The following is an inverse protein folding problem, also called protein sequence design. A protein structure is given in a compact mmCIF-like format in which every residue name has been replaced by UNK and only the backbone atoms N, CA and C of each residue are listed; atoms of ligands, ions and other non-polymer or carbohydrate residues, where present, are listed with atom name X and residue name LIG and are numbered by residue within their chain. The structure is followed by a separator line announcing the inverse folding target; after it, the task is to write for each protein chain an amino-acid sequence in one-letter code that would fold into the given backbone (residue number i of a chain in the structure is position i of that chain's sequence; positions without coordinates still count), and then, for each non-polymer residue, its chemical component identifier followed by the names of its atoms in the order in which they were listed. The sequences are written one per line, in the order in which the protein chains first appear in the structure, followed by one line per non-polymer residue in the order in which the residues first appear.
data_IF_382652310616
#
_entry.id   IF_382652310616
#
_cell.length_a   1.000
_cell.length_b   1.000
_cell.length_c   1.000
_cell.angle_alpha   90.00
_cell.angle_beta   90.00
_cell.angle_gamma   90.00
#
_symmetry.space_group_name_H-M   'P 1'
#
loop_
_entity.id
_entity.type
_entity.pdbx_description
1 polymer ?
#
# COMPACT_ATOMS: atom_id res chain seq x y z
N UNK A 1 5.97 18.24 -43.55
CA UNK A 1 7.00 18.25 -42.46
C UNK A 1 8.08 19.35 -42.96
N UNK A 2 8.49 19.77 -41.84
CA UNK A 2 9.41 20.79 -41.68
C UNK A 2 10.59 20.41 -41.38
N UNK A 3 11.36 20.42 -42.24
CA UNK A 3 12.77 19.96 -42.83
C UNK A 3 13.34 20.70 -42.20
N UNK A 4 13.61 21.73 -41.63
CA UNK A 4 14.31 22.59 -40.89
C UNK A 4 15.10 21.44 -39.48
N UNK A 5 14.12 21.17 -38.54
CA UNK A 5 13.84 20.25 -37.28
C UNK A 5 14.96 18.79 -37.72
N UNK A 6 14.63 18.29 -38.79
CA UNK A 6 15.50 16.80 -38.79
C UNK A 6 17.34 17.22 -39.30
N UNK A 7 17.40 18.12 -39.94
CA UNK A 7 18.46 18.70 -40.12
C UNK A 7 19.75 18.92 -39.07
N UNK A 8 19.08 19.20 -37.87
CA UNK A 8 19.87 19.54 -36.49
C UNK A 8 20.33 18.14 -36.32
N UNK A 9 19.25 16.84 -36.59
CA UNK A 9 19.90 15.89 -35.84
C UNK A 9 20.93 14.41 -36.32
N UNK A 10 20.69 15.01 -37.80
CA UNK A 10 21.21 14.07 -38.66
C UNK A 10 22.21 14.93 -39.78
N UNK A 11 23.51 14.31 -39.96
CA UNK A 11 24.49 14.84 -40.55
C UNK A 11 24.26 15.10 -42.00
N UNK A 12 23.73 13.44 -42.85
CA UNK A 12 23.37 13.13 -44.17
C UNK A 12 21.61 12.72 -44.16
N UNK A 13 20.81 13.52 -45.37
CA UNK A 13 20.18 13.22 -45.52
C UNK A 13 19.57 11.71 -46.08
N UNK A 14 20.00 10.69 -46.31
CA UNK A 14 20.66 9.33 -45.93
C UNK A 14 20.59 8.39 -44.65
N UNK A 15 20.62 9.31 -43.57
CA UNK A 15 20.79 8.43 -42.31
C UNK A 15 19.05 8.94 -41.59
N UNK A 16 18.46 9.62 -42.07
CA UNK A 16 16.95 9.76 -41.83
C UNK A 16 16.44 8.64 -42.57
N UNK A 17 15.76 7.70 -41.17
CA UNK A 17 14.89 7.08 -41.34
C UNK A 17 13.76 8.09 -41.18
N UNK A 18 12.80 7.19 -42.23
CA UNK A 18 11.13 7.55 -43.29
C UNK A 18 10.58 6.63 -42.58
N UNK A 19 9.33 6.70 -42.07
CA UNK A 19 7.88 5.52 -41.98
C UNK A 19 7.33 5.92 -42.66
N UNK A 20 6.62 5.21 -43.69
CA UNK A 20 5.53 5.49 -44.76
C UNK A 20 3.86 6.08 -43.88
N UNK A 21 3.50 6.56 -44.75
CA UNK A 21 2.14 7.25 -43.89
C UNK A 21 1.32 6.00 -43.23
N UNK A 22 1.05 5.14 -43.91
CA UNK A 22 0.31 3.97 -43.38
C UNK A 22 0.58 2.92 -42.50
N UNK A 23 1.82 3.31 -42.09
CA UNK A 23 2.63 2.34 -40.92
C UNK A 23 2.46 3.81 -39.91
N UNK A 24 2.85 4.74 -40.20
CA UNK A 24 3.02 5.57 -38.51
C UNK A 24 1.06 6.17 -38.55
N UNK A 25 -0.21 5.84 -39.61
CA UNK A 25 -1.37 6.09 -39.08
C UNK A 25 -1.54 4.77 -38.69
N UNK A 26 -1.34 3.34 -38.84
CA UNK A 26 -1.69 2.39 -37.71
C UNK A 26 -1.07 2.42 -36.75
N UNK A 27 0.23 2.89 -36.53
CA UNK A 27 0.98 3.28 -35.09
C UNK A 27 0.21 4.31 -34.41
N UNK A 28 -0.20 5.30 -34.46
CA UNK A 28 -1.15 6.48 -33.98
C UNK A 28 -2.48 5.78 -33.76
N UNK A 29 -3.03 4.88 -34.47
CA UNK A 29 -4.31 4.33 -34.19
C UNK A 29 -4.05 3.43 -32.94
N UNK A 30 -3.24 2.61 -33.12
CA UNK A 30 -2.83 1.54 -32.52
C UNK A 30 -2.98 2.02 -30.65
N UNK A 31 -2.06 3.06 -30.88
CA UNK A 31 -1.72 3.77 -29.63
C UNK A 31 -2.73 4.95 -29.29
N UNK A 32 -3.74 5.49 -29.80
CA UNK A 32 -5.08 5.87 -29.33
C UNK A 32 -5.90 4.98 -28.79
N UNK A 33 -6.16 3.77 -29.50
CA UNK A 33 -7.13 2.42 -28.69
C UNK A 33 -6.36 2.22 -27.23
N UNK A 34 -5.07 1.84 -27.54
CA UNK A 34 -3.95 1.45 -26.30
C UNK A 34 -4.79 2.40 -24.95
N UNK A 35 -4.05 3.61 -24.98
CA UNK A 35 -4.81 4.58 -24.23
C UNK A 35 -6.05 4.80 -24.04
N UNK A 36 -6.96 4.79 -25.05
CA UNK A 36 -8.42 4.47 -24.38
C UNK A 36 -9.21 3.31 -23.75
N UNK A 37 -8.44 2.26 -24.12
CA UNK A 37 -8.73 0.93 -23.33
C UNK A 37 -8.00 0.28 -22.08
N UNK A 38 -7.06 0.94 -22.64
CA UNK A 38 -5.67 0.31 -21.16
C UNK A 38 -5.32 1.35 -20.47
N UNK A 39 -5.29 2.48 -20.91
CA UNK A 39 -4.38 3.63 -20.17
C UNK A 39 -5.32 3.78 -19.11
N UNK A 40 -4.38 4.36 -18.20
CA UNK A 40 -4.47 5.12 -16.28
C UNK A 40 -4.05 5.85 -16.82
N UNK A 41 -4.68 7.26 -16.87
CA UNK A 41 -4.60 8.53 -16.75
C UNK A 41 -4.39 9.55 -15.05
N UNK A 42 -3.39 9.88 -15.17
CA UNK A 42 -3.46 11.32 -13.79
C UNK A 42 -2.95 12.50 -14.82
N UNK A 43 -3.61 13.50 -14.70
CA UNK A 43 -3.61 14.79 -15.40
C UNK A 43 -3.59 15.01 -16.76
N UNK A 44 -2.49 15.07 -16.93
CA UNK A 44 -1.82 15.04 -19.23
C UNK A 44 -1.24 13.63 -19.17
N UNK A 45 -0.33 12.60 -18.34
CA UNK A 45 0.17 11.88 -18.18
C UNK A 45 -0.55 10.41 -18.32
N UNK A 46 -0.23 9.76 -19.11
CA UNK A 46 -1.14 8.56 -19.17
C UNK A 46 0.01 7.13 -18.88
N UNK A 47 -0.20 6.04 -18.04
CA UNK A 47 0.23 4.79 -18.31
C UNK A 47 -0.30 3.97 -18.95
N UNK A 48 0.60 3.46 -20.08
CA UNK A 48 0.12 2.06 -20.88
C UNK A 48 1.23 0.82 -20.47
N UNK A 49 0.56 -0.31 -20.63
CA UNK A 49 1.22 -1.95 -19.84
C UNK A 49 0.28 -2.36 -21.24
N UNK A 50 0.76 -2.83 -21.71
CA UNK A 50 0.46 -4.10 -22.86
C UNK A 50 1.11 -5.45 -23.30
N UNK A 51 0.76 -6.42 -23.62
CA UNK A 51 1.64 -7.56 -24.14
C UNK A 51 1.64 -7.70 -25.91
N UNK A 52 2.27 -7.71 -26.67
CA UNK A 52 2.41 -7.43 -28.07
C UNK A 52 1.36 -8.06 -28.87
N UNK A 53 1.31 -9.60 -28.15
CA UNK A 53 0.21 -10.44 -28.88
C UNK A 53 -1.34 -10.02 -28.92
N UNK A 54 -1.51 -9.03 -27.51
CA UNK A 54 -2.71 -8.55 -27.12
C UNK A 54 -3.23 -9.48 -25.97
N UNK A 55 -2.73 -10.38 -25.08
CA UNK A 55 -2.75 -11.26 -24.16
C UNK A 55 -3.18 -10.12 -22.89
N UNK A 56 -4.01 -10.20 -22.27
CA UNK A 56 -4.50 -9.47 -20.72
C UNK A 56 -3.29 -9.89 -19.94
N UNK A 57 -2.37 -8.59 -19.46
CA UNK A 57 -1.37 -8.89 -17.96
C UNK A 57 -1.67 -8.24 -17.11
N UNK A 58 -1.16 -8.39 -15.95
CA UNK A 58 -0.90 -7.31 -14.64
C UNK A 58 -0.44 -6.17 -15.04
N UNK A 59 -1.00 -5.07 -14.40
CA UNK A 59 -0.41 -3.92 -14.25
C UNK A 59 0.48 -3.02 -13.25
N UNK A 60 1.19 -2.97 -13.58
CA UNK A 60 2.10 -2.33 -12.07
C UNK A 60 1.37 -1.29 -10.76
N UNK A 61 0.53 -0.93 -11.52
CA UNK A 61 -0.44 -0.16 -11.10
C UNK A 61 -1.64 -0.46 -9.69
N UNK A 62 -1.59 -1.94 -9.85
CA UNK A 62 -2.78 -2.64 -9.62
C UNK A 62 -2.37 -3.31 -7.81
N UNK A 63 -3.47 -3.40 -7.23
CA UNK A 63 -2.94 -3.89 -6.10
C UNK A 63 -2.94 -5.45 -6.29
N UNK A 64 -2.34 -6.13 -4.56
CA UNK A 64 -2.44 -7.83 -4.82
C UNK A 64 -3.82 -8.46 -5.34
N UNK A 65 -5.34 -7.88 -4.50
CA UNK A 65 -6.42 -8.42 -4.76
C UNK A 65 -6.96 -8.06 -6.53
N UNK A 66 -6.78 -7.26 -6.91
CA UNK A 66 -7.03 -6.89 -8.51
C UNK A 66 -6.25 -8.10 -9.34
N UNK A 67 -5.01 -8.22 -9.08
CA UNK A 67 -4.35 -9.39 -9.54
C UNK A 67 -4.73 -10.65 -9.27
N UNK A 68 -4.94 -11.44 -7.87
CA UNK A 68 -5.31 -12.39 -7.71
C UNK A 68 -6.60 -12.57 -7.76
N UNK A 69 -7.70 -11.83 -7.80
CA UNK A 69 -8.99 -11.79 -8.06
C UNK A 69 -9.52 -12.38 -9.03
N UNK A 70 -9.70 -13.42 -9.67
CA UNK A 70 -10.21 -14.32 -10.54
C UNK A 70 -11.72 -14.25 -10.82
N UNK A 71 -12.27 -14.04 -9.42
CA UNK A 71 -13.73 -14.67 -9.01
C UNK A 71 -14.41 -13.26 -9.01
N UNK A 72 -15.80 -13.53 -8.23
CA UNK A 72 -17.23 -12.14 -8.48
C UNK A 72 -16.97 -12.12 -6.78
N UNK A 73 -16.50 -10.81 -6.81
CA UNK A 73 -16.32 -10.78 -5.37
C UNK A 73 -17.74 -10.80 -4.35
N UNK A 74 -18.84 -10.80 -5.11
CA UNK A 74 -20.45 -11.13 -4.45
C UNK A 74 -20.77 -12.04 -4.48
N UNK A 75 -20.10 -13.43 -4.96
CA UNK A 75 -20.06 -14.53 -5.32
C UNK A 75 -19.95 -15.55 -3.68
N UNK A 76 -20.67 -16.50 -3.63
CA UNK A 76 -21.23 -17.69 -2.29
C UNK A 76 -19.57 -17.81 -1.94
N UNK A 77 -18.34 -18.55 -3.19
CA UNK A 77 -17.78 -18.79 -3.11
C UNK A 77 -16.36 -17.49 -3.07
N UNK A 78 -16.23 -16.20 -3.13
CA UNK A 78 -15.75 -15.12 -2.51
C UNK A 78 -14.79 -15.59 -1.76
N UNK A 79 -12.90 -15.59 -2.00
CA UNK A 79 -12.08 -16.12 -1.29
C UNK A 79 -12.14 -15.06 0.12
N UNK A 80 -12.15 -15.87 0.70
CA UNK A 80 -11.79 -15.44 2.62
C UNK A 80 -10.41 -15.39 2.00
N UNK A 81 -9.92 -13.79 2.49
CA UNK A 81 -8.51 -13.16 1.84
C UNK A 81 -7.87 -13.21 2.63
N UNK A 82 -8.46 -14.22 3.98
CA UNK A 82 -7.11 -14.06 5.14
C UNK A 82 -6.75 -15.48 4.82
N UNK A 83 -5.03 -15.20 4.54
CA UNK A 83 -4.22 -16.30 4.77
C UNK A 83 -3.54 -16.34 5.97
N UNK A 84 -3.59 -17.67 6.66
CA UNK A 84 -3.12 -17.89 8.12
C UNK A 84 -1.51 -17.74 7.97
N UNK A 85 -1.10 -17.74 6.80
CA UNK A 85 0.37 -17.85 6.64
C UNK A 85 0.66 -17.36 5.17
N UNK A 86 2.29 -16.83 5.25
CA UNK A 86 3.26 -16.07 4.46
C UNK A 86 3.04 -17.26 3.09
N UNK A 87 2.94 -18.63 3.29
CA UNK A 87 3.35 -20.08 2.41
C UNK A 87 2.31 -19.96 1.39
N UNK A 88 0.90 -19.78 2.20
CA UNK A 88 -0.11 -19.89 1.54
C UNK A 88 -0.30 -18.50 0.43
N UNK A 89 -0.18 -17.54 0.90
CA UNK A 89 -0.37 -15.92 0.08
C UNK A 89 0.82 -16.00 -1.12
N UNK A 90 2.40 -16.62 -0.81
CA UNK A 90 3.80 -16.53 -1.45
C UNK A 90 2.42 -17.66 -3.10
N UNK A 91 1.89 -18.61 -2.33
CA UNK A 91 1.33 -19.64 -3.61
C UNK A 91 0.65 -19.57 -4.13
N UNK A 92 -0.66 -18.29 -3.48
CA UNK A 92 -1.47 -17.85 -4.29
C UNK A 92 -1.11 -17.00 -5.37
N UNK A 93 0.18 -15.99 -5.08
CA UNK A 93 0.55 -15.00 -5.65
C UNK A 93 1.14 -15.42 -7.17
N UNK A 94 1.63 -17.03 -7.09
CA UNK A 94 2.62 -17.49 -7.82
C UNK A 94 1.26 -18.29 -8.59
N UNK A 95 0.02 -18.67 -8.10
CA UNK A 95 -0.81 -19.19 -9.03
C UNK A 95 -1.27 -18.26 -9.76
N UNK A 96 -1.41 -17.34 -9.33
CA UNK A 96 -2.11 -15.84 -10.35
C UNK A 96 -0.86 -15.74 -11.57
N UNK A 97 0.26 -15.48 -11.07
CA UNK A 97 1.34 -15.16 -12.15
C UNK A 97 1.24 -16.40 -13.46
N UNK A 98 1.36 -17.38 -12.38
CA UNK A 98 1.28 -18.76 -13.62
C UNK A 98 0.36 -18.37 -14.67
N UNK A 99 -0.93 -18.14 -13.87
CA UNK A 99 -2.08 -18.08 -15.10
C UNK A 99 -2.13 -17.31 -16.33
N UNK A 100 -1.53 -15.61 -16.13
CA UNK A 100 -0.92 -15.08 -16.29
C UNK A 100 0.17 -15.56 -17.54
N UNK A 101 1.08 -16.38 -17.10
CA UNK A 101 2.29 -17.06 -17.62
C UNK A 101 1.81 -18.06 -19.17
N UNK A 102 1.10 -19.05 -18.42
CA UNK A 102 0.35 -19.86 -19.63
C UNK A 102 -0.32 -19.08 -20.86
N UNK A 103 -1.09 -17.90 -21.05
CA UNK A 103 -1.60 -17.38 -21.75
C UNK A 103 -0.50 -16.61 -22.83
N UNK A 104 0.42 -16.42 -22.54
CA UNK A 104 1.14 -15.69 -23.20
C UNK A 104 2.33 -16.23 -23.54
N UNK A 105 2.62 -16.02 -24.70
CA UNK A 105 3.50 -17.06 -25.59
C UNK A 105 5.02 -16.36 -25.31
N UNK A 106 6.34 -17.12 -24.70
CA UNK A 106 7.74 -17.06 -24.53
C UNK A 106 8.33 -16.18 -25.60
N UNK A 107 7.76 -15.63 -26.90
CA UNK A 107 8.61 -15.49 -27.58
C UNK A 107 7.70 -14.00 -28.12
N UNK A 108 6.67 -13.48 -27.30
CA UNK A 108 6.06 -12.26 -27.28
C UNK A 108 6.86 -11.04 -26.20
N UNK A 109 6.89 -10.08 -26.11
CA UNK A 109 7.16 -8.84 -25.44
C UNK A 109 6.31 -8.11 -24.78
N UNK A 110 6.55 -7.60 -23.58
CA UNK A 110 5.66 -6.42 -22.80
C UNK A 110 5.86 -5.38 -22.87
N UNK A 111 5.26 -4.42 -22.72
CA UNK A 111 5.78 -3.18 -23.12
C UNK A 111 5.49 -2.00 -22.03
N UNK A 112 6.20 -1.01 -21.53
CA UNK A 112 5.45 0.22 -20.56
C UNK A 112 5.44 0.84 -21.03
N UNK A 113 4.78 1.80 -21.24
CA UNK A 113 4.71 3.07 -21.64
C UNK A 113 4.15 4.36 -20.84
N UNK A 114 5.35 5.55 -20.73
CA UNK A 114 4.30 6.16 -20.20
C UNK A 114 4.39 7.83 -21.23
N UNK A 115 3.15 7.93 -21.36
CA UNK A 115 2.86 9.14 -22.34
C UNK A 115 1.99 10.21 -21.59
N UNK A 116 2.93 12.01 -22.09
CA UNK A 116 3.10 13.19 -21.44
C UNK A 116 2.38 13.45 -22.69
N UNK A 117 1.38 14.77 -22.29
CA UNK A 117 0.52 15.38 -23.58
C UNK A 117 1.04 16.72 -23.04
N UNK A 118 2.39 17.16 -22.29
CA UNK A 118 1.94 18.50 -22.10
C UNK A 118 1.68 19.78 -23.04
N UNK A 119 1.46 19.96 -24.52
CA UNK A 119 0.66 20.73 -24.95
C UNK A 119 0.05 20.01 -25.34
N UNK A 120 -1.08 20.56 -26.53
CA UNK A 120 -2.58 20.07 -27.55
C UNK A 120 -1.76 19.50 -28.90
N UNK A 121 -1.68 18.47 -29.04
CA UNK A 121 -0.63 18.02 -29.98
C UNK A 121 0.53 17.59 -30.18
N UNK A 122 1.16 17.10 -28.78
CA UNK A 122 1.91 17.10 -28.52
C UNK A 122 2.31 15.60 -27.80
N UNK A 123 2.69 14.64 -27.93
CA UNK A 123 3.09 13.96 -27.40
C UNK A 123 4.20 13.11 -26.70
N UNK A 124 4.61 13.51 -25.84
CA UNK A 124 6.02 12.95 -25.10
C UNK A 124 5.73 11.14 -25.14
N UNK A 125 7.14 10.58 -25.16
CA UNK A 125 7.10 9.14 -24.03
C UNK A 125 8.63 9.39 -22.97
N UNK A 126 8.02 9.93 -21.97
CA UNK A 126 8.96 9.75 -20.52
C UNK A 126 9.51 8.85 -20.00
N UNK A 127 8.92 7.47 -20.35
CA UNK A 127 9.26 6.33 -19.72
C UNK A 127 8.95 4.70 -20.74
N UNK A 128 9.84 4.20 -21.41
CA UNK A 128 9.71 3.00 -21.97
C UNK A 128 10.57 2.11 -21.60
N UNK A 129 9.47 0.57 -21.41
CA UNK A 129 10.79 -0.50 -21.11
C UNK A 129 9.88 -1.81 -21.83
N UNK A 130 10.69 -2.40 -22.01
CA UNK A 130 10.05 -3.75 -23.10
C UNK A 130 11.06 -5.13 -22.47
N UNK A 131 9.97 -5.90 -21.72
CA UNK A 131 10.65 -7.10 -21.07
C UNK A 131 10.19 -8.75 -22.05
N UNK A 132 10.95 -9.42 -21.70
CA UNK A 132 10.29 -10.96 -21.85
C UNK A 132 9.31 -10.80 -21.18
N UNK A 133 8.03 -11.60 -21.39
CA UNK A 133 7.09 -12.18 -20.01
C UNK A 133 7.22 -12.58 -19.02
N UNK A 134 8.11 -13.69 -19.04
CA UNK A 134 9.08 -14.07 -17.76
C UNK A 134 9.38 -12.90 -16.95
N UNK A 135 10.78 -12.34 -17.37
CA UNK A 135 10.81 -11.25 -16.74
C UNK A 135 10.17 -10.49 -16.10
N UNK A 136 9.12 -9.32 -16.91
CA UNK A 136 7.67 -8.97 -16.45
C UNK A 136 7.52 -9.53 -15.15
N UNK A 137 6.25 -10.80 -15.77
CA UNK A 137 5.82 -11.78 -14.51
C UNK A 137 6.74 -11.62 -12.97
N UNK A 138 7.78 -12.16 -13.14
CA UNK A 138 8.83 -12.49 -11.86
C UNK A 138 8.97 -10.80 -10.80
N UNK A 139 9.01 -9.71 -11.89
CA UNK A 139 9.20 -8.57 -11.35
C UNK A 139 8.09 -8.15 -10.53
N UNK A 140 6.73 -8.36 -11.19
CA UNK A 140 5.36 -8.56 -10.53
C UNK A 140 5.36 -9.13 -9.22
N UNK A 141 5.79 -10.32 -9.31
CA UNK A 141 5.78 -11.38 -8.15
C UNK A 141 6.23 -11.32 -6.93
N UNK A 142 7.70 -10.37 -7.70
CA UNK A 142 8.66 -9.68 -6.34
C UNK A 142 8.26 -8.78 -5.49
N UNK A 143 7.34 -7.98 -6.73
CA UNK A 143 6.70 -6.62 -5.84
C UNK A 143 5.31 -7.21 -5.07
N UNK A 144 4.55 -7.72 -5.69
CA UNK A 144 3.58 -8.56 -4.56
C UNK A 144 3.74 -9.55 -3.34
N UNK A 145 4.79 -10.22 -3.86
CA UNK A 145 5.36 -11.08 -2.32
C UNK A 145 6.41 -10.44 -1.38
N UNK A 146 6.94 -9.46 -1.72
CA UNK A 146 7.95 -7.88 -0.91
C UNK A 146 7.22 -7.15 -0.26
N UNK A 147 6.28 -6.32 -0.70
CA UNK A 147 5.54 -5.33 -0.21
C UNK A 147 4.08 -5.45 0.03
N UNK A 148 4.45 -6.89 1.56
CA UNK A 148 3.07 -7.49 1.45
C UNK A 148 2.80 -6.82 3.09
N UNK A 149 1.29 -7.17 3.32
CA UNK A 149 0.76 -6.32 4.10
C UNK A 149 -0.82 -6.79 4.41
N UNK A 150 -1.83 -7.17 5.54
CA UNK A 150 -3.08 -7.00 5.47
C UNK A 150 -3.57 -6.25 5.65
N UNK A 151 -5.12 -5.66 4.22
CA UNK A 151 -5.34 -4.66 4.40
C UNK A 151 -6.74 -5.09 4.62
N UNK A 152 -7.74 -3.88 5.06
CA UNK A 152 -8.92 -4.18 5.53
C UNK A 152 -10.01 -2.70 4.50
N UNK A 153 -9.63 -2.33 4.04
CA UNK A 153 -9.91 -1.14 3.63
C UNK A 153 -10.50 -1.17 1.78
N UNK A 154 -10.15 -2.33 0.97
CA UNK A 154 -11.15 -2.35 -0.65
C UNK A 154 -12.27 -2.27 -0.48
N UNK A 155 -12.73 -1.51 -1.02
CA UNK A 155 -14.08 -1.44 -1.25
C UNK A 155 -14.82 -2.05 -2.48
N UNK A 156 -15.25 -2.95 -2.80
CA UNK A 156 -15.66 -3.34 -4.14
C UNK A 156 -17.21 -2.80 -4.58
N UNK A 157 -17.92 -2.53 -5.77
CA UNK A 157 -19.02 -2.06 -6.10
C UNK A 157 -19.27 -2.84 -7.39
N UNK A 158 -20.46 -3.47 -6.93
CA UNK A 158 -21.59 -4.10 -7.79
C UNK A 158 -22.95 -3.83 -8.13
N UNK A 159 -23.05 -3.25 -9.49
CA UNK A 159 -24.06 -2.59 -10.15
C UNK A 159 -25.12 -3.56 -9.95
N UNK A 160 -26.37 -3.70 -9.49
CA UNK A 160 -27.72 -4.82 -9.09
C UNK A 160 -28.36 -4.54 -10.90
N UNK A 161 -29.31 -5.21 -10.96
CA UNK A 161 -30.39 -5.55 -12.03
C UNK A 161 -30.98 -4.45 -11.98
N UNK A 162 -31.29 -3.77 -10.84
CA UNK A 162 -32.22 -2.68 -10.43
C UNK A 162 -31.73 -1.47 -10.13
N UNK A 163 -30.62 -1.23 -10.50
CA UNK A 163 -29.75 -0.10 -10.53
C UNK A 163 -29.09 0.28 -9.35
N UNK A 164 -29.16 -0.37 -8.57
CA UNK A 164 -28.72 0.02 -7.26
C UNK A 164 -27.38 -0.54 -7.14
N UNK A 165 -26.22 0.06 -6.26
CA UNK A 165 -25.13 0.33 -6.33
C UNK A 165 -25.23 -1.09 -4.70
N UNK A 166 -24.37 -2.31 -4.66
CA UNK A 166 -23.84 -2.91 -3.64
C UNK A 166 -22.45 -2.59 -3.48
N UNK A 167 -22.46 -2.48 -2.09
CA UNK A 167 -20.84 -1.97 -1.92
C UNK A 167 -20.40 -2.90 -0.43
N UNK A 168 -19.37 -3.70 -1.29
CA UNK A 168 -18.69 -5.05 -0.22
C UNK A 168 -17.10 -4.42 0.37
N UNK A 169 -17.06 -4.29 1.38
CA UNK A 169 -15.77 -4.35 2.17
C UNK A 169 -14.66 -5.92 1.97
N UNK A 170 -13.62 -5.05 1.14
CA UNK A 170 -12.98 -6.48 1.13
C UNK A 170 -11.13 -6.38 2.02
N UNK A 171 -11.25 -7.50 3.05
CA UNK A 171 -10.17 -7.61 3.26
C UNK A 171 -9.02 -8.58 2.75
N UNK A 172 -7.76 -7.92 2.36
CA UNK A 172 -6.94 -8.87 1.52
C UNK A 172 -5.43 -8.55 2.08
N UNK A 173 -4.28 -9.79 1.48
CA UNK A 173 -3.64 -9.85 2.24
C UNK A 173 -2.30 -9.26 0.91
N UNK A 174 -1.59 -8.15 1.24
CA UNK A 174 -0.56 -8.42 -0.73
C UNK A 174 0.20 -6.46 -0.47
N UNK A 175 0.46 -6.41 -1.89
CA UNK A 175 0.84 -5.29 -2.20
C UNK A 175 -0.56 -4.23 -2.08
N UNK A 176 -0.35 -2.89 -1.90
CA UNK A 176 -1.16 -1.52 -2.32
C UNK A 176 -1.22 -1.17 -3.58
N UNK A 177 -1.96 -0.75 -4.23
CA UNK A 177 -1.76 0.10 -5.14
C UNK A 177 -0.81 1.15 -5.32
N UNK A 178 -0.29 1.79 -6.31
CA UNK A 178 0.72 2.50 -6.21
C UNK A 178 0.12 3.89 -5.80
N UNK A 179 -0.76 4.67 -6.13
CA UNK A 179 -1.99 5.74 -6.06
C UNK A 179 -2.09 5.06 -3.85
N UNK A 180 -2.29 4.23 -3.46
CA UNK A 180 -2.31 4.17 -2.04
C UNK A 180 -0.87 4.33 -1.64
N UNK A 181 -0.03 3.68 -2.21
CA UNK A 181 1.09 3.82 -1.95
C UNK A 181 1.68 5.87 -1.56
N UNK A 182 1.40 6.10 -2.77
CA UNK A 182 1.31 7.60 -2.88
C UNK A 182 0.21 8.16 -1.59
N UNK A 183 -1.30 8.11 -1.39
CA UNK A 183 -1.46 8.49 -0.82
C UNK A 183 -1.65 8.18 0.89
N UNK A 184 -0.50 6.96 1.45
CA UNK A 184 -0.48 7.04 2.62
C UNK A 184 0.61 8.04 2.79
N UNK A 185 2.00 8.47 1.83
CA UNK A 185 3.03 9.08 2.17
C UNK A 185 2.57 10.40 2.05
N UNK A 186 1.63 10.82 1.02
CA UNK A 186 1.69 12.39 0.76
C UNK A 186 0.11 12.86 0.94
N UNK A 187 -0.83 12.42 1.06
CA UNK A 187 -2.34 12.40 1.13
C UNK A 187 -2.99 12.88 0.30
N UNK A 188 -4.16 13.29 0.38
CA UNK A 188 -4.91 13.41 -0.82
C UNK A 188 -4.92 14.37 -1.75
N UNK A 189 -4.01 15.86 -1.01
CA UNK A 189 -4.00 17.17 -1.78
C UNK A 189 -2.52 16.88 -2.63
N UNK A 190 -1.92 16.10 -3.29
CA UNK A 190 -0.60 15.78 -3.91
C UNK A 190 -0.89 16.63 -5.18
N UNK A 191 -0.09 17.67 -5.31
CA UNK A 191 -0.42 18.39 -7.10
C UNK A 191 0.05 16.99 -7.74
N UNK A 192 -0.64 17.02 -9.15
CA UNK A 192 -0.39 16.54 -10.46
C UNK A 192 0.58 16.45 -10.74
N UNK A 193 1.60 17.73 -10.99
CA UNK A 193 3.36 16.98 -11.14
C UNK A 193 3.89 16.05 -10.06
N UNK A 194 3.49 16.69 -8.86
CA UNK A 194 4.41 15.88 -8.00
C UNK A 194 4.28 14.16 -8.16
N UNK A 195 2.45 14.43 -8.28
CA UNK A 195 1.77 13.01 -8.16
C UNK A 195 2.20 12.14 -9.01
N UNK A 196 2.60 12.61 -10.34
CA UNK A 196 3.03 11.92 -11.81
C UNK A 196 4.88 11.26 -11.79
N UNK A 197 5.62 12.32 -11.27
CA UNK A 197 6.83 11.79 -10.69
C UNK A 197 7.05 10.96 -9.51
N UNK A 198 6.39 10.95 -8.96
CA UNK A 198 5.89 9.74 -7.57
C UNK A 198 5.58 8.63 -8.20
N UNK A 199 4.71 8.72 -9.16
CA UNK A 199 4.28 7.40 -9.83
C UNK A 199 5.27 6.80 -10.70
N UNK A 200 6.70 7.30 -11.16
CA UNK A 200 6.98 7.45 -12.10
C UNK A 200 8.47 6.76 -11.67
N UNK A 201 8.70 7.06 -10.41
CA UNK A 201 9.83 6.45 -9.15
C UNK A 201 8.96 4.72 -8.96
N UNK A 202 8.15 4.78 -8.51
CA UNK A 202 7.40 3.25 -8.22
C UNK A 202 6.59 2.60 -9.03
N UNK A 203 6.67 3.11 -10.00
CA UNK A 203 6.59 2.30 -11.57
C UNK A 203 8.26 1.36 -11.64
N UNK A 204 9.47 2.31 -11.54
CA UNK A 204 10.77 2.02 -11.81
C UNK A 204 11.26 1.24 -10.66
N UNK A 205 10.78 1.13 -9.23
CA UNK A 205 10.71 0.29 -8.23
C UNK A 205 10.37 -1.24 -8.44
N UNK A 206 9.16 -1.04 -9.49
CA UNK A 206 8.58 -2.58 -9.85
C UNK A 206 9.44 -2.90 -10.87
N UNK A 207 9.60 -2.53 -11.82
CA UNK A 207 9.68 -2.57 -13.01
C UNK A 207 11.61 -2.90 -13.65
N UNK A 208 11.86 -1.80 -12.80
CA UNK A 208 13.57 -1.75 -13.01
C UNK A 208 14.30 -2.26 -11.62
N UNK A 209 13.68 -2.55 -10.75
CA UNK A 209 13.83 -3.21 -9.75
C UNK A 209 14.79 -2.64 -8.88
N UNK A 210 14.72 -1.06 -8.78
CA UNK A 210 14.92 -0.13 -8.08
C UNK A 210 14.48 -0.11 -6.28
N UNK A 211 15.11 -0.04 -5.30
CA UNK A 211 14.67 -0.05 -4.14
C UNK A 211 13.56 0.93 -3.60
N UNK A 212 12.72 0.87 -2.82
CA UNK A 212 12.23 1.92 -2.31
C UNK A 212 12.53 2.91 -1.70
N UNK A 213 12.08 4.56 -2.31
CA UNK A 213 12.85 5.29 -1.59
C UNK A 213 12.48 5.28 0.29
N UNK A 214 13.88 5.88 1.02
CA UNK A 214 13.50 6.14 1.93
C UNK A 214 12.72 7.22 2.37
N UNK A 215 12.48 8.52 1.43
CA UNK A 215 11.57 9.48 1.83
C UNK A 215 9.73 8.63 1.80
N UNK A 216 9.48 7.93 0.77
CA UNK A 216 8.42 7.29 0.67
C UNK A 216 7.89 6.83 2.10
N UNK A 217 9.32 5.64 2.70
CA UNK A 217 8.93 5.24 3.92
C UNK A 217 8.58 6.26 4.76
N UNK A 218 9.72 7.45 5.09
CA UNK A 218 9.82 8.35 6.56
C UNK A 218 8.52 9.13 6.26
N UNK A 219 8.32 9.62 5.14
CA UNK A 219 6.72 10.80 5.07
C UNK A 219 5.60 9.92 5.38
N UNK A 220 5.18 8.66 4.73
CA UNK A 220 4.27 7.64 5.50
C UNK A 220 4.52 7.59 7.01
N UNK A 221 5.58 6.93 7.64
CA UNK A 221 5.41 6.89 8.83
C UNK A 221 5.14 8.10 9.88
N UNK A 222 6.15 9.29 9.36
CA UNK A 222 5.91 10.27 10.12
C UNK A 222 4.17 10.56 10.00
N UNK A 223 3.59 10.37 9.11
CA UNK A 223 1.99 10.89 8.93
C UNK A 223 1.34 9.75 9.40
N UNK A 224 1.06 8.88 9.93
CA UNK A 224 0.51 8.12 10.64
C UNK A 224 1.20 7.55 12.06
N UNK A 225 2.39 8.75 12.24
CA UNK A 225 2.54 8.73 13.90
C UNK A 225 1.95 10.04 14.32
N UNK A 226 1.35 11.01 13.36
CA UNK A 226 0.37 12.05 13.65
C UNK A 226 -1.29 11.94 13.67
N UNK A 227 -1.98 10.86 14.20
CA UNK A 227 -3.74 10.50 14.27
C UNK A 227 -3.99 12.15 14.26
N UNK A 228 -3.85 12.90 13.56
CA UNK A 228 -4.98 14.46 14.03
C UNK A 228 -4.64 14.94 12.14
N UNK A 229 -3.71 13.80 11.83
CA UNK A 229 -3.89 14.45 10.04
C UNK A 229 -4.75 13.70 9.33
N UNK A 230 -5.87 13.08 10.05
CA UNK A 230 -6.32 11.84 9.39
C UNK A 230 -7.81 12.58 10.13
N UNK A 231 -8.86 13.03 9.34
CA UNK A 231 -10.63 13.23 9.48
C UNK A 231 -10.68 12.33 10.52
N UNK A 232 -10.94 11.10 9.57
CA UNK A 232 -11.49 9.65 10.40
C UNK A 232 -10.78 8.84 10.54
N UNK A 233 -10.92 7.88 11.64
CA UNK A 233 -10.10 6.35 12.01
C UNK A 233 -9.86 5.77 11.12
N UNK A 234 -11.00 5.01 9.79
CA UNK A 234 -10.47 4.42 8.92
C UNK A 234 -9.42 4.68 7.84
N UNK A 235 -9.67 6.49 7.55
CA UNK A 235 -8.17 7.32 6.87
C UNK A 235 -6.72 6.76 7.38
N UNK A 236 -6.92 6.81 8.72
CA UNK A 236 -5.71 6.41 9.45
C UNK A 236 -5.37 4.46 9.74
N UNK A 237 -6.49 3.95 9.31
CA UNK A 237 -6.11 2.66 9.63
C UNK A 237 -5.49 2.10 8.03
N UNK A 238 -6.13 2.47 7.42
CA UNK A 238 -5.97 2.56 5.79
C UNK A 238 -3.91 2.73 5.81
N UNK A 239 -3.88 3.99 5.69
CA UNK A 239 -3.06 4.74 5.48
C UNK A 239 -1.51 4.06 6.63
N UNK A 240 -2.39 3.44 7.97
CA UNK A 240 -1.21 2.33 8.57
C UNK A 240 -1.14 1.17 7.78
N UNK A 241 -1.86 0.77 7.32
CA UNK A 241 -1.39 -0.93 6.79
C UNK A 241 -0.37 -0.70 5.81
N UNK A 242 -0.62 0.36 4.77
CA UNK A 242 -0.50 0.82 3.25
C UNK A 242 1.37 0.98 4.16
N UNK A 243 0.86 1.66 4.89
CA UNK A 243 2.97 2.03 5.98
C UNK A 243 3.55 0.84 6.15
N UNK A 244 2.98 -0.15 6.47
CA UNK A 244 3.34 -1.35 6.79
C UNK A 244 4.25 -2.18 5.57
N UNK A 245 3.62 -1.94 4.55
CA UNK A 245 3.55 -2.45 2.94
C UNK A 245 4.93 -2.07 3.02
N UNK A 246 5.06 -0.85 2.90
CA UNK A 246 6.10 0.28 2.38
C UNK A 246 7.32 -0.26 3.43
N UNK A 247 7.46 -0.48 4.64
CA UNK A 247 8.32 -0.43 5.37
C UNK A 247 9.19 -1.98 5.61
N UNK A 248 7.62 -2.92 4.95
CA UNK A 248 8.20 -4.18 4.45
C UNK A 248 9.30 -4.61 3.26
N UNK A 249 8.41 -3.83 2.25
CA UNK A 249 9.55 -3.43 1.47
C UNK A 249 10.82 -2.98 1.15
N UNK A 250 10.85 -2.00 2.35
CA UNK A 250 12.53 -1.28 2.10
C UNK A 250 13.33 -2.18 2.90
N UNK A 251 12.47 -3.15 3.98
CA UNK A 251 13.45 -3.53 4.44
C UNK A 251 13.86 -5.21 3.89
N UNK A 252 12.67 -5.39 3.01
CA UNK A 252 13.63 -6.22 1.95
C UNK A 252 14.79 -5.86 0.68
N UNK A 253 14.58 -4.79 0.40
CA UNK A 253 15.27 -3.77 -0.30
C UNK A 253 16.91 -3.42 0.00
N UNK A 254 16.63 -3.44 1.55
CA UNK A 254 17.82 -3.20 2.56
C UNK A 254 18.54 -4.48 3.10
N UNK A 255 18.03 -5.56 3.22
CA UNK A 255 18.85 -6.54 4.30
C UNK A 255 18.10 -7.73 3.78
N UNK A 256 17.25 -7.61 2.53
CA UNK A 256 17.47 -8.98 1.98
C UNK A 256 16.30 -9.76 2.56
N UNK A 257 15.76 -9.67 3.67
CA UNK A 257 14.89 -10.81 4.36
C UNK A 257 13.30 -10.10 4.25
N UNK A 258 12.61 -10.61 4.14
CA UNK A 258 11.03 -10.46 4.56
C UNK A 258 10.64 -10.67 6.13
N UNK A 259 10.07 -9.57 6.75
CA UNK A 259 10.17 -9.24 7.62
C UNK A 259 8.67 -9.83 8.54
N UNK A 260 8.91 -11.42 9.01
CA UNK A 260 8.20 -12.27 9.35
C UNK A 260 7.26 -11.27 10.34
N UNK A 261 5.66 -11.45 9.97
CA UNK A 261 4.79 -10.83 11.08
C UNK A 261 4.82 -11.29 12.29
N UNK A 262 5.90 -11.94 12.76
CA UNK A 262 5.65 -12.59 14.17
C UNK A 262 6.99 -11.96 14.96
N UNK A 263 6.95 -10.62 15.07
CA UNK A 263 8.21 -10.43 16.19
C UNK A 263 7.92 -8.61 16.24
N UNK A 264 8.57 -8.87 17.75
CA UNK A 264 8.60 -7.27 18.57
C UNK A 264 7.45 -7.29 18.96
N UNK A 265 6.64 -7.62 19.96
CA UNK A 265 6.01 -6.88 21.05
C UNK A 265 6.59 -5.43 21.29
N UNK A 266 6.31 -4.96 20.38
CA UNK A 266 6.64 -3.33 19.74
C UNK A 266 5.48 -2.64 21.05
N UNK A 267 5.80 -2.43 22.02
CA UNK A 267 5.87 -0.94 22.64
C UNK A 267 4.12 -1.27 22.51
N UNK A 268 3.51 -0.55 24.65
CA UNK A 268 2.67 -0.46 25.14
C UNK A 268 2.07 1.14 24.07
N UNK A 269 2.58 1.13 22.80
CA UNK A 269 1.84 2.24 21.76
C UNK A 269 0.36 1.57 21.67
N UNK A 270 0.34 0.32 20.91
CA UNK A 270 -0.59 -0.05 20.61
C UNK A 270 -1.78 -0.22 21.26
N UNK A 271 -1.82 -1.10 22.55
CA UNK A 271 -2.18 -0.89 24.18
C UNK A 271 -2.95 0.16 24.12
N UNK A 272 -2.52 1.50 24.46
CA UNK A 272 -2.13 2.49 24.78
C UNK A 272 -3.15 2.85 23.55
N UNK A 273 -3.01 3.07 22.08
CA UNK A 273 -3.81 3.97 21.62
C UNK A 273 -5.68 2.81 21.47
N UNK A 274 -5.49 1.48 21.52
CA UNK A 274 -6.63 0.76 21.73
C UNK A 274 -7.80 1.23 23.00
N UNK A 275 -7.28 1.50 24.55
CA UNK A 275 -7.12 1.98 25.62
C UNK A 275 -7.74 3.56 25.28
N UNK A 276 -6.85 4.41 24.48
CA UNK A 276 -7.61 5.36 24.28
C UNK A 276 -8.87 5.13 23.50
N UNK A 277 -9.19 4.97 22.63
CA UNK A 277 -10.29 4.33 21.76
C UNK A 277 -11.17 3.93 22.55
N UNK A 278 -11.01 2.92 23.11
CA UNK A 278 -12.56 2.30 23.78
C UNK A 278 -12.46 3.11 24.97
N UNK A 279 -11.91 4.39 25.51
CA UNK A 279 -12.41 5.17 26.36
C UNK A 279 -13.37 6.45 25.89
N UNK A 280 -12.83 6.43 24.83
CA UNK A 280 -13.78 7.54 23.89
C UNK A 280 -14.70 6.78 23.49
N UNK A 281 -15.44 5.83 23.44
CA UNK A 281 -16.36 5.29 22.74
C UNK A 281 -17.38 4.90 23.78
N UNK A 282 -16.67 5.26 24.92
CA UNK A 282 -17.72 5.04 26.41
C UNK A 282 -18.23 6.44 26.48
N UNK A 283 -18.24 7.58 26.29
CA UNK A 283 -19.10 8.45 26.01
C UNK A 283 -18.76 10.01 25.79
N UNK A 284 -17.45 10.02 26.27
CA UNK A 284 -16.37 11.57 26.12
C UNK A 284 -15.83 11.56 24.32
N UNK A 285 -16.18 12.60 23.47
CA UNK A 285 -16.53 13.08 22.78
C UNK A 285 -14.88 13.50 22.31
N UNK A 286 -13.84 13.76 23.19
CA UNK A 286 -12.43 14.20 22.52
C UNK A 286 -12.04 13.14 22.80
N UNK A 287 -10.93 13.31 21.96
CA UNK A 287 -9.73 12.05 21.71
C UNK A 287 -8.63 12.33 23.05
N UNK A 288 -8.20 11.29 24.01
CA UNK A 288 -7.40 11.69 25.25
C UNK A 288 -6.02 12.50 24.31
N UNK A 289 -5.78 13.85 25.25
CA UNK A 289 -4.40 14.16 24.87
C UNK A 289 -3.62 13.47 25.10
N UNK A 290 -3.46 12.17 25.48
CA UNK A 290 -2.24 11.16 25.40
C UNK A 290 -2.12 10.72 24.22
N UNK A 291 -3.25 10.55 22.89
CA UNK A 291 -2.97 10.17 21.36
C UNK A 291 -2.27 11.16 20.81
N UNK A 292 -2.24 12.71 21.05
CA UNK A 292 -1.53 13.56 20.13
C UNK A 292 0.04 13.67 20.51
N UNK A 293 0.58 12.64 21.61
CA UNK A 293 1.91 12.24 22.11
C UNK A 293 2.52 11.10 20.91
N UNK A 294 1.98 10.86 20.16
CA UNK A 294 2.45 9.60 19.54
C UNK A 294 3.59 9.94 18.22
N UNK A 295 3.76 11.23 18.00
CA UNK A 295 4.58 11.37 17.30
C UNK A 295 5.91 11.88 17.87
N UNK A 296 5.75 12.19 19.07
CA UNK A 296 6.55 12.40 20.34
C UNK A 296 7.49 11.47 20.43
N UNK A 297 6.60 10.19 20.89
CA UNK A 297 6.50 8.88 21.08
C UNK A 297 7.88 8.45 20.19
N UNK A 298 7.46 8.49 18.86
CA UNK A 298 8.44 7.45 18.08
C UNK A 298 10.25 8.40 18.07
N UNK A 299 10.13 9.64 18.63
CA UNK A 299 11.45 10.27 18.43
C UNK A 299 12.11 10.28 19.65
N UNK A 300 11.60 10.08 20.86
CA UNK A 300 11.70 9.96 22.15
C UNK A 300 10.97 8.95 23.37
N UNK A 301 11.14 7.82 22.78
CA UNK A 301 10.20 6.85 23.17
C UNK A 301 10.11 6.71 24.87
N UNK A 302 11.20 6.86 25.38
CA UNK A 302 11.64 7.14 27.19
C UNK A 302 10.82 7.65 27.77
N UNK A 303 10.95 9.16 27.12
CA UNK A 303 10.67 10.21 27.92
C UNK A 303 8.98 10.30 27.55
N UNK A 304 8.35 9.93 26.05
CA UNK A 304 7.15 10.39 25.78
C UNK A 304 6.04 9.04 26.68
N UNK A 305 7.02 7.78 26.78
CA UNK A 305 6.07 6.93 27.19
C UNK A 305 5.49 7.52 29.13
N UNK A 306 6.32 7.55 29.70
CA UNK A 306 5.97 8.38 31.13
C UNK A 306 4.79 9.19 31.02
N UNK A 307 5.05 10.29 30.30
CA UNK A 307 4.10 11.25 30.20
C UNK A 307 2.65 11.07 29.55
N UNK A 308 2.84 9.90 28.56
CA UNK A 308 1.50 9.03 28.09
C UNK A 308 0.91 8.63 29.13
N UNK A 309 1.50 7.66 30.28
CA UNK A 309 1.30 6.77 31.28
C UNK A 309 0.28 7.54 32.52
N UNK A 310 1.22 8.32 32.73
CA UNK A 310 0.72 9.60 33.36
C UNK A 310 -0.73 10.31 32.90
N UNK A 311 -0.87 10.59 32.02
CA UNK A 311 -1.95 11.04 31.08
C UNK A 311 -3.32 10.12 31.29
N UNK A 312 -2.56 8.94 31.03
CA UNK A 312 -3.45 7.93 31.50
C UNK A 312 -4.67 7.66 32.34
N UNK A 313 -3.36 7.77 33.32
CA UNK A 313 -4.25 7.47 34.62
C UNK A 313 -5.50 7.63 35.47
N UNK A 314 -6.19 9.25 34.87
CA UNK A 314 -7.59 9.85 35.38
C UNK A 314 -8.79 9.17 34.40
N UNK A 315 -8.13 8.58 33.34
CA UNK A 315 -8.96 7.64 32.39
C UNK A 315 -9.11 5.98 32.66
N UNK A 316 -8.25 5.49 33.53
CA UNK A 316 -8.21 4.31 33.82
C UNK A 316 -8.94 3.86 35.28
N UNK A 317 -9.10 5.11 35.67
CA UNK A 317 -9.83 5.00 36.93
C UNK A 317 -11.36 5.01 36.40
N UNK A 318 -11.64 5.78 35.20
CA UNK A 318 -12.99 5.90 34.85
C UNK A 318 -13.39 4.43 34.21
N UNK A 319 -12.79 3.77 33.98
CA UNK A 319 -13.10 2.40 33.45
C UNK A 319 -13.68 1.56 34.24
N UNK A 320 -13.52 1.48 35.71
CA UNK A 320 -13.90 0.37 36.62
C UNK A 320 -13.62 -1.10 36.14
N UNK A 321 -13.68 -1.85 36.79
CA UNK A 321 -12.77 -3.45 36.58
C UNK A 321 -13.06 -3.62 34.84
N UNK A 322 -13.95 -3.49 34.13
CA UNK A 322 -14.11 -3.87 32.93
C UNK A 322 -12.52 -4.06 32.23
N UNK A 323 -11.65 -3.12 32.13
CA UNK A 323 -10.93 -2.64 30.73
C UNK A 323 -9.54 -2.32 31.48
N UNK A 324 -9.19 -2.46 32.84
CA UNK A 324 -7.99 -2.95 33.55
C UNK A 324 -6.90 -3.55 33.02
N UNK A 325 -7.58 -4.73 32.67
CA UNK A 325 -6.65 -5.48 31.62
C UNK A 325 -5.59 -5.46 30.77
N UNK A 326 -5.78 -3.91 30.18
CA UNK A 326 -5.27 -3.44 28.64
C UNK A 326 -4.39 -2.63 29.34
N UNK A 327 -4.50 -1.94 30.64
CA UNK A 327 -3.52 -0.92 31.34
C UNK A 327 -2.68 -2.03 31.86
N UNK A 328 -2.79 -3.34 32.37
CA UNK A 328 -2.29 -3.78 32.63
C UNK A 328 -0.78 -4.95 31.82
N UNK A 329 -1.72 -5.26 30.67
CA UNK A 329 -0.67 -5.24 29.42
C UNK A 329 0.38 -4.19 28.77
N UNK A 330 -0.29 -2.91 29.08
CA UNK A 330 0.50 -1.94 28.79
C UNK A 330 2.21 -2.07 30.15
N UNK A 331 1.36 -1.80 31.32
CA UNK A 331 2.16 -1.88 32.18
C UNK A 331 3.66 -3.05 32.26
N UNK A 332 2.88 -4.49 31.90
CA UNK A 332 3.82 -5.53 31.83
C UNK A 332 4.77 -5.54 30.43
N UNK A 333 4.31 -4.49 29.38
CA UNK A 333 5.43 -3.89 28.48
C UNK A 333 6.63 -3.11 28.75
N UNK A 334 5.95 -2.23 29.40
CA UNK A 334 7.00 -1.29 30.56
C UNK A 334 7.87 -1.79 30.96
N UNK A 335 7.36 -2.45 32.15
CA UNK A 335 8.20 -3.24 32.58
C UNK A 335 9.04 -4.23 32.06
N UNK A 336 9.16 -4.44 30.77
CA UNK A 336 9.93 -5.42 29.94
C UNK A 336 10.96 -4.55 29.46
N UNK A 337 11.26 -3.26 29.10
CA UNK A 337 11.99 -2.24 28.64
C UNK A 337 13.30 -2.60 29.58
N UNK A 338 14.55 -2.66 28.76
CA UNK A 338 15.46 -2.80 29.61
C UNK A 338 15.73 -1.15 30.06
N UNK A 339 16.47 -0.67 31.28
CA UNK A 339 16.90 0.10 31.74
C UNK A 339 17.84 0.92 30.79
N UNK A 340 18.79 0.41 29.72
CA UNK A 340 19.80 1.07 29.09
C UNK A 340 18.86 1.64 28.05
N UNK A 341 17.43 1.04 27.17
CA UNK A 341 16.69 1.53 26.40
C UNK A 341 15.91 2.75 26.78
N UNK A 342 15.70 2.33 28.21
CA UNK A 342 14.86 3.67 29.05
C UNK A 342 15.65 5.28 28.43
N UNK A 343 17.07 4.23 29.10
CA UNK A 343 18.17 5.67 29.37
C UNK A 343 19.16 6.43 28.06
N UNK A 344 18.67 5.47 26.57
CA UNK A 344 19.18 5.99 25.57
C UNK A 344 18.03 7.02 24.93
N UNK A 345 17.19 6.52 25.22
CA UNK A 345 15.85 7.41 24.61
C UNK A 345 16.11 7.85 22.81
N UNK A 346 16.49 6.74 21.97
CA UNK A 346 16.42 6.91 20.59
C UNK A 346 15.37 7.13 20.18
N UNK A 347 15.51 7.50 18.70
CA UNK A 347 14.04 7.42 17.89
C UNK A 347 13.86 6.13 17.28
N UNK A 348 12.95 5.78 17.34
CA UNK A 348 12.25 4.43 16.74
C UNK A 348 12.51 3.47 15.81
N UNK A 349 13.01 2.69 15.56
CA UNK A 349 13.21 2.17 14.20
C UNK A 349 12.15 1.91 13.64
N UNK A 350 11.66 2.04 12.30
CA UNK A 350 10.48 2.05 11.49
C UNK A 350 9.55 0.77 11.61
N UNK A 351 10.29 -0.30 11.94
CA UNK A 351 9.95 -1.47 12.01
C UNK A 351 8.78 -1.28 13.60
N UNK A 352 8.78 -0.31 14.69
CA UNK A 352 7.72 -0.39 15.11
C UNK A 352 6.41 0.05 15.04
N UNK A 353 5.96 0.58 14.03
CA UNK A 353 5.10 0.61 13.41
C UNK A 353 4.53 -0.99 12.74
N UNK A 354 5.11 -1.91 12.41
CA UNK A 354 5.08 -3.38 12.50
C UNK A 354 4.38 -3.81 13.72
N UNK A 355 5.10 -3.62 14.37
CA UNK A 355 4.86 -4.32 15.50
C UNK A 355 3.20 -3.50 16.20
N UNK A 356 3.19 -2.69 16.21
CA UNK A 356 2.08 -1.51 17.06
C UNK A 356 1.16 -2.05 15.89
N UNK A 357 0.95 -2.62 14.88
CA UNK A 357 -0.35 -2.92 13.88
C UNK A 357 -0.32 -4.58 14.52
N UNK A 358 0.49 -5.27 14.83
CA UNK A 358 0.57 -6.73 15.11
C UNK A 358 -0.19 -6.76 16.43
N UNK A 359 0.19 -6.06 17.00
CA UNK A 359 -0.53 -5.87 18.65
C UNK A 359 -1.54 -5.50 18.80
N UNK A 360 -1.82 -4.58 17.43
CA UNK A 360 -3.49 -3.63 17.49
C UNK A 360 -4.83 -5.19 17.05
N UNK A 361 -4.37 -5.56 16.25
CA UNK A 361 -4.33 -6.56 15.61
C UNK A 361 -4.98 -7.73 16.71
N UNK A 362 -3.90 -8.34 17.61
CA UNK A 362 -3.95 -9.11 18.40
C UNK A 362 -5.11 -8.93 19.62
N UNK A 363 -5.18 -7.79 19.83
CA UNK A 363 -6.27 -6.93 20.85
C UNK A 363 -7.58 -7.15 20.75
N UNK A 364 -7.72 -6.82 19.58
CA UNK A 364 -9.07 -7.10 18.77
C UNK A 364 -9.20 -8.48 17.98
N UNK A 365 -8.67 -9.44 18.21
CA UNK A 365 -9.29 -10.72 18.04
C UNK A 365 -9.60 -11.24 19.79
N UNK A 366 -8.91 -10.66 20.48
CA UNK A 366 -8.91 -11.01 21.89
C UNK A 366 -10.11 -10.68 22.83
N UNK A 367 -10.83 -9.09 21.74
CA UNK A 367 -12.09 -8.57 22.48
C UNK A 367 -13.69 -9.52 21.62
N UNK A 368 -13.55 -9.66 20.46
CA UNK A 368 -14.57 -10.77 19.70
C UNK A 368 -14.93 -11.98 20.27
N UNK A 369 -13.93 -13.00 20.66
CA UNK A 369 -13.81 -13.57 21.37
C UNK A 369 -14.39 -13.59 23.09
N UNK A 370 -14.15 -12.53 23.47
CA UNK A 370 -14.95 -12.67 24.64
C UNK A 370 -16.15 -12.21 24.62
N UNK A 371 -16.84 -11.49 23.88
CA UNK A 371 -18.11 -11.16 23.51
C UNK A 371 -19.14 -12.32 22.56
N UNK A 372 -18.22 -13.50 22.01
CA UNK A 372 -19.04 -14.84 21.23
C UNK A 372 -19.26 -15.15 22.69
N UNK A 373 -18.37 -15.70 23.79
CA UNK A 373 -18.29 -16.49 25.56
C UNK A 373 -19.42 -16.11 25.95
N UNK A 374 -19.23 -14.62 26.30
CA UNK A 374 -21.03 -13.98 26.96
C UNK A 374 -21.98 -14.49 26.26
N UNK A 375 -22.55 -14.24 24.93
CA UNK A 375 -23.75 -14.15 24.13
C UNK A 375 -24.06 -15.81 24.04
N UNK A 376 -22.92 -16.78 24.20
CA UNK A 376 -22.86 -18.35 24.79
C UNK A 376 -23.73 -18.84 26.05
N UNK A 377 -22.93 -17.63 26.89
CA UNK A 377 -23.24 -18.05 28.60
C UNK A 377 -25.02 -17.29 29.10
N UNK A 378 -25.31 -16.35 27.77
CA UNK A 378 -26.86 -15.91 28.48
C UNK A 378 -28.12 -16.23 27.77
N UNK A 379 -27.80 -17.45 26.60
CA UNK A 379 -28.90 -18.29 26.17
C UNK A 379 -28.78 -19.89 26.57
#
# INVERSE_FOLDING_TARGET
MNTAHIRGRFKNKENVFSVGFESSDKAHSALRWLVSNQGFSTGDQTVVVWCVGGEDIPTPLQDTYDITAGGDPFGDEAPAAIYNSERQYAKLVELAVNGYKYKIPDNDNVIIMILESATPGRLSITYYREFSPNDYLDRIKTWHTTCVWNHKYKLVSKILPDGKQELKHIEFTGAPSINDIIYAAYGRNVDEKQKKHLMEILISCITDGKRMPKDFMNKSLQRVSNPQSFNEDWELSKATSITCSIINKYIYDTKGMNYSMSLDKATGEATFAYCSKTMFESGDKRPPNAIKLRSKYRIQPAKTLMVIDEKLLPYVEKLYSSSTWLYDEMQKVIAEISANDFMNNKPLDPQYLLGYACQKAELLKKHDKKDETKETEEN
#
